data_IF_109385509872
#
_entry.id   IF_109385509872
#
_cell.length_a   1.000
_cell.length_b   1.000
_cell.length_c   1.000
_cell.angle_alpha   90.00
_cell.angle_beta   90.00
_cell.angle_gamma   90.00
#
_symmetry.space_group_name_H-M   'P 1'
#
loop_
_entity.id
_entity.type
_entity.pdbx_description
1 polymer ?
#
# COMPACT_ATOMS: atom_id res chain seq x y z
N UNK A 1 19.32 -8.55 -3.84
CA UNK A 1 17.99 -9.83 -3.54
C UNK A 1 18.44 -9.97 -5.46
N UNK A 2 19.58 -9.94 -5.95
CA UNK A 2 19.40 -10.64 -6.89
C UNK A 2 21.24 -11.54 -6.64
N UNK A 3 20.83 -12.58 -6.74
CA UNK A 3 22.11 -13.87 -7.02
C UNK A 3 22.09 -13.79 -8.70
N UNK A 4 23.36 -13.67 -9.50
CA UNK A 4 23.81 -13.30 -10.18
C UNK A 4 22.76 -14.01 -11.19
N UNK A 5 22.38 -14.95 -11.03
CA UNK A 5 21.53 -16.16 -11.92
C UNK A 5 20.53 -15.54 -11.97
N UNK A 6 19.28 -14.60 -11.07
CA UNK A 6 18.14 -13.80 -11.35
C UNK A 6 18.30 -13.06 -12.67
N UNK A 7 19.31 -12.42 -12.62
CA UNK A 7 19.62 -11.00 -13.84
C UNK A 7 20.25 -11.72 -14.99
N UNK A 8 20.16 -13.03 -15.27
CA UNK A 8 20.44 -14.21 -16.23
C UNK A 8 19.09 -14.94 -17.13
N UNK A 9 18.33 -14.68 -15.67
CA UNK A 9 16.33 -15.51 -16.23
C UNK A 9 16.00 -14.26 -16.95
N UNK A 10 15.73 -14.38 -18.14
CA UNK A 10 14.96 -13.98 -19.45
C UNK A 10 13.44 -13.61 -19.03
N UNK A 11 13.17 -15.20 -18.19
CA UNK A 11 11.40 -15.35 -18.08
C UNK A 11 11.61 -14.13 -16.70
N UNK A 12 12.06 -14.41 -15.76
CA UNK A 12 12.00 -13.56 -14.48
C UNK A 12 12.68 -11.58 -14.90
N UNK A 13 13.26 -11.48 -16.01
CA UNK A 13 13.66 -9.76 -16.44
C UNK A 13 11.91 -9.92 -17.03
N UNK A 14 11.46 -10.40 -17.99
CA UNK A 14 10.18 -10.22 -18.44
C UNK A 14 8.97 -10.01 -17.18
N UNK A 15 8.95 -11.22 -16.47
CA UNK A 15 7.98 -10.47 -15.31
C UNK A 15 8.31 -9.39 -14.73
N UNK A 16 9.33 -8.90 -14.09
CA UNK A 16 9.80 -8.24 -12.95
C UNK A 16 9.23 -6.93 -13.87
N UNK A 17 9.74 -6.50 -15.57
CA UNK A 17 9.28 -5.27 -16.17
C UNK A 17 7.96 -5.62 -16.46
N UNK A 18 7.02 -6.51 -16.35
CA UNK A 18 5.78 -6.38 -16.61
C UNK A 18 5.17 -5.89 -15.17
N UNK A 19 5.49 -6.67 -13.88
CA UNK A 19 5.43 -5.79 -12.52
C UNK A 19 5.31 -4.26 -12.75
N UNK A 20 6.60 -3.72 -13.19
CA UNK A 20 7.10 -2.64 -13.40
C UNK A 20 6.12 -1.76 -14.16
N UNK A 21 5.83 -2.09 -15.28
CA UNK A 21 5.11 -1.25 -16.38
C UNK A 21 3.36 -1.72 -16.30
N UNK A 22 2.76 -2.45 -15.52
CA UNK A 22 1.65 -2.46 -14.96
C UNK A 22 1.48 -1.08 -13.70
N UNK A 23 2.22 -1.14 -12.89
CA UNK A 23 1.93 -0.47 -11.75
C UNK A 23 2.19 1.29 -12.35
N UNK A 24 3.54 1.07 -13.04
CA UNK A 24 3.21 2.55 -14.47
C UNK A 24 1.80 3.09 -14.78
N UNK A 25 1.40 1.88 -15.68
CA UNK A 25 0.05 2.45 -16.20
C UNK A 25 -1.20 2.63 -15.12
N UNK A 26 -1.25 1.90 -14.36
CA UNK A 26 -2.34 1.52 -12.93
C UNK A 26 -2.00 3.57 -12.26
N UNK A 27 -0.92 3.32 -12.34
CA UNK A 27 -0.72 5.03 -11.52
C UNK A 27 -1.27 5.82 -12.22
N UNK A 28 -0.69 6.14 -13.78
CA UNK A 28 -1.05 7.03 -14.88
C UNK A 28 -2.69 7.29 -14.95
N UNK A 29 -3.00 6.02 -14.85
CA UNK A 29 -4.96 5.99 -14.92
C UNK A 29 -5.34 6.45 -13.62
N UNK A 30 -5.00 6.01 -12.58
CA UNK A 30 -5.19 6.35 -11.67
C UNK A 30 -5.14 8.01 -11.05
N UNK A 31 -4.04 8.63 -11.98
CA UNK A 31 -4.05 10.21 -11.82
C UNK A 31 -4.86 10.88 -13.68
N UNK A 32 -4.78 10.33 -14.22
CA UNK A 32 -5.53 10.95 -14.96
C UNK A 32 -7.22 10.81 -15.01
N UNK A 33 -7.40 9.61 -14.83
CA UNK A 33 -8.89 9.24 -15.12
C UNK A 33 -9.71 10.28 -14.10
N UNK A 34 -10.95 11.07 -14.90
CA UNK A 34 -11.42 11.93 -14.55
C UNK A 34 -12.76 11.32 -13.78
N UNK A 35 -13.51 9.95 -14.02
CA UNK A 35 -14.64 9.49 -13.83
C UNK A 35 -14.19 8.12 -13.29
N UNK A 36 -15.69 7.29 -12.09
CA UNK A 36 -15.28 6.11 -11.94
C UNK A 36 -15.45 5.06 -13.18
N UNK A 37 -14.68 4.03 -13.38
CA UNK A 37 -14.82 3.00 -14.54
C UNK A 37 -16.30 1.98 -14.15
N UNK A 38 -16.28 1.66 -13.04
CA UNK A 38 -17.42 0.78 -12.62
C UNK A 38 -18.75 1.24 -11.72
N UNK A 39 -18.44 2.08 -11.38
CA UNK A 39 -18.99 3.05 -10.83
C UNK A 39 -19.59 4.58 -11.12
N UNK A 40 -21.08 4.21 -11.69
CA UNK A 40 -21.25 5.32 -12.40
C UNK A 40 -22.06 6.45 -11.25
N UNK A 41 -20.65 7.80 -11.10
CA UNK A 41 -21.04 8.81 -10.43
C UNK A 41 -22.48 9.35 -10.62
N UNK A 42 -23.07 10.07 -8.72
CA UNK A 42 -23.62 10.48 -8.83
C UNK A 42 -23.83 11.70 -8.44
N UNK A 43 -24.03 12.98 -9.08
CA UNK A 43 -23.92 14.33 -8.71
C UNK A 43 -24.90 14.97 -7.16
N UNK A 44 -24.79 15.93 -6.92
CA UNK A 44 -25.91 16.50 -5.75
C UNK A 44 -27.44 16.20 -6.66
N UNK A 45 -27.50 16.82 -8.11
CA UNK A 45 -28.37 16.65 -8.30
C UNK A 45 -29.33 15.01 -8.84
N UNK A 46 -28.89 14.19 -8.13
CA UNK A 46 -29.53 12.60 -7.88
C UNK A 46 -30.38 12.95 -6.33
N UNK A 47 -29.71 14.22 -5.79
CA UNK A 47 -30.79 14.19 -4.44
C UNK A 47 -32.06 14.94 -4.20
N UNK A 48 -33.25 14.34 -4.07
CA UNK A 48 -34.22 14.76 -4.04
C UNK A 48 -34.46 15.21 -2.96
N UNK A 49 -34.63 16.58 -2.59
CA UNK A 49 -34.86 17.41 -1.27
C UNK A 49 -37.00 17.08 -1.51
N UNK A 50 -37.31 16.76 -0.71
CA UNK A 50 -39.05 16.78 -0.08
C UNK A 50 -38.75 17.31 0.91
N UNK A 51 -40.01 18.80 0.43
CA UNK A 51 -40.64 19.43 1.89
C UNK A 51 -41.59 18.79 2.34
N UNK A 52 -41.43 18.53 4.10
CA UNK A 52 -42.36 17.65 4.98
C UNK A 52 -43.07 18.52 5.68
N UNK A 53 -43.68 18.29 6.01
CA UNK A 53 -44.20 19.11 7.81
C UNK A 53 -43.08 19.21 9.08
N UNK A 54 -42.33 18.06 8.60
CA UNK A 54 -40.99 17.96 10.19
C UNK A 54 -39.88 18.55 9.64
N UNK A 55 -39.67 19.67 8.49
CA UNK A 55 -38.79 20.33 7.49
C UNK A 55 -38.18 19.30 6.42
N UNK A 56 -37.54 19.75 5.24
CA UNK A 56 -36.85 19.26 4.54
C UNK A 56 -36.72 17.88 4.43
N UNK A 57 -36.60 16.72 3.84
CA UNK A 57 -36.11 15.29 3.84
C UNK A 57 -35.82 15.59 2.29
N UNK A 58 -33.83 14.88 2.81
CA UNK A 58 -33.38 14.83 1.22
C UNK A 58 -33.49 13.24 1.12
N UNK A 59 -33.62 12.70 -0.22
CA UNK A 59 -33.78 11.68 -0.42
C UNK A 59 -32.87 11.19 -1.67
N UNK A 60 -31.68 10.33 -1.29
CA UNK A 60 -30.99 10.51 -2.14
C UNK A 60 -29.07 10.42 -1.70
N UNK A 61 -28.32 9.33 -1.83
CA UNK A 61 -26.95 9.65 -1.43
C UNK A 61 -25.92 9.80 -2.59
N UNK A 62 -25.14 10.76 -2.95
CA UNK A 62 -24.04 10.80 -3.98
C UNK A 62 -23.57 10.55 -4.08
N UNK A 63 -23.22 9.41 -4.70
CA UNK A 63 -22.36 8.41 -4.94
C UNK A 63 -21.19 8.56 -5.70
N UNK A 64 -20.15 8.90 -4.61
CA UNK A 64 -18.95 9.19 -5.35
C UNK A 64 -17.52 7.91 -4.69
N UNK A 65 -16.78 8.16 -5.45
CA UNK A 65 -14.91 7.52 -5.18
C UNK A 65 -14.16 8.23 -4.31
N UNK A 66 -13.91 7.23 -3.45
CA UNK A 66 -12.64 8.14 -2.42
C UNK A 66 -11.59 8.64 -3.32
N UNK A 67 -11.49 9.78 -3.17
CA UNK A 67 -10.64 10.58 -3.93
C UNK A 67 -9.01 10.81 -2.93
N UNK A 68 -9.03 10.33 -1.85
CA UNK A 68 -7.80 10.28 -0.98
C UNK A 68 -7.49 8.83 -0.94
N UNK A 69 -8.39 7.70 -1.32
CA UNK A 69 -7.65 6.39 -1.54
C UNK A 69 -7.05 6.29 -2.96
N UNK A 70 -8.12 6.77 -4.14
CA UNK A 70 -7.25 7.13 -5.26
C UNK A 70 -5.65 7.72 -5.37
N UNK A 71 -5.87 8.94 -4.87
CA UNK A 71 -4.32 9.37 -4.21
C UNK A 71 -3.10 8.40 -3.70
N UNK A 72 -3.61 7.68 -2.82
CA UNK A 72 -2.38 7.02 -2.28
C UNK A 72 -2.15 5.87 -2.63
N UNK A 73 -2.95 5.31 -3.14
CA UNK A 73 -2.72 4.26 -4.23
C UNK A 73 -1.98 4.78 -5.74
N UNK A 74 -2.40 5.87 -6.37
CA UNK A 74 -1.33 6.09 -7.18
C UNK A 74 0.26 6.49 -7.03
N UNK A 75 0.40 7.16 -5.03
CA UNK A 75 1.68 6.91 -4.69
C UNK A 75 1.93 6.03 -4.74
N UNK A 76 1.57 4.47 -4.19
CA UNK A 76 1.95 3.37 -3.75
C UNK A 76 2.13 2.98 -5.48
N UNK A 77 1.49 3.35 -6.15
CA UNK A 77 2.06 2.44 -7.91
C UNK A 77 3.19 2.77 -8.31
N UNK A 78 3.42 4.46 -8.26
CA UNK A 78 4.65 5.37 -8.34
C UNK A 78 5.72 4.76 -7.67
N UNK A 79 5.69 4.01 -6.30
CA UNK A 79 6.77 3.70 -5.53
C UNK A 79 7.36 2.09 -5.88
N UNK A 80 6.36 1.49 -6.19
CA UNK A 80 6.76 0.26 -6.65
C UNK A 80 6.99 0.09 -8.01
N UNK A 81 7.01 1.29 -9.19
CA UNK A 81 7.91 1.59 -10.13
C UNK A 81 9.09 1.86 -9.58
N UNK A 82 9.23 3.24 -8.83
CA UNK A 82 10.82 2.92 -8.74
C UNK A 82 11.19 2.20 -7.55
N UNK A 83 10.65 1.37 -6.95
CA UNK A 83 11.51 0.10 -6.23
C UNK A 83 12.00 -0.55 -7.11
N UNK A 84 11.24 -1.07 -8.64
CA UNK A 84 11.55 -1.44 -9.40
C UNK A 84 13.23 -1.02 -10.15
N UNK A 85 12.64 0.29 -10.51
CA UNK A 85 14.34 1.21 -10.97
C UNK A 85 15.39 1.25 -10.14
N UNK A 86 14.67 1.57 -8.78
CA UNK A 86 16.46 1.47 -7.63
C UNK A 86 17.49 0.28 -7.72
N UNK A 87 16.46 -0.66 -7.63
CA UNK A 87 16.71 -2.07 -7.61
C UNK A 87 17.55 -2.26 -8.65
N UNK A 88 17.21 -2.08 -10.24
CA UNK A 88 18.11 -2.41 -11.08
C UNK A 88 19.26 -1.62 -11.40
N UNK A 89 19.06 0.02 -11.04
CA UNK A 89 20.13 1.01 -11.61
C UNK A 89 21.10 0.52 -10.49
N UNK A 90 20.96 0.32 -9.15
CA UNK A 90 21.61 0.19 -8.24
C UNK A 90 22.78 -1.07 -8.17
N UNK A 91 21.58 -2.16 -8.89
CA UNK A 91 22.45 -3.53 -8.63
C UNK A 91 23.15 -3.78 -10.20
N UNK A 92 23.15 -2.78 -11.65
CA UNK A 92 23.49 -2.97 -12.75
C UNK A 92 24.42 -1.60 -12.87
N UNK A 93 24.06 -0.56 -12.16
CA UNK A 93 25.33 0.61 -12.90
C UNK A 93 26.04 1.01 -11.71
N UNK A 94 25.15 1.38 -10.44
CA UNK A 94 26.31 1.69 -9.57
C UNK A 94 27.35 0.98 -8.79
N UNK A 95 26.44 0.30 -8.01
CA UNK A 95 26.93 -0.62 -6.69
C UNK A 95 27.25 -2.06 -6.96
N UNK A 96 27.81 -2.17 -8.38
CA UNK A 96 27.20 -3.68 -9.28
C UNK A 96 29.07 -4.44 -8.46
N UNK A 97 29.79 -3.72 -7.65
CA UNK A 97 30.91 -4.27 -6.79
C UNK A 97 30.71 -4.62 -5.42
N UNK A 98 29.53 -3.89 -5.31
CA UNK A 98 29.47 -3.86 -3.30
C UNK A 98 27.80 -4.24 -3.09
N UNK A 99 28.15 -5.55 -2.64
CA UNK A 99 26.42 -6.20 -2.78
C UNK A 99 26.16 -5.43 -1.44
N UNK A 100 26.98 -5.91 -0.83
CA UNK A 100 25.92 -4.98 0.83
C UNK A 100 26.00 -3.71 0.97
N UNK A 101 26.63 -2.95 0.29
CA UNK A 101 25.67 -1.20 0.27
C UNK A 101 24.65 -1.45 -0.28
N UNK A 102 24.67 -1.92 -1.37
CA UNK A 102 23.55 -1.97 -2.64
C UNK A 102 22.74 -2.62 -2.01
N UNK A 103 22.64 -3.67 -1.46
CA UNK A 103 21.02 -4.30 -0.80
C UNK A 103 20.53 -3.54 0.48
N UNK A 104 21.28 -2.94 1.06
CA UNK A 104 20.85 -2.03 2.25
C UNK A 104 20.38 -0.89 1.63
N UNK A 105 21.18 0.32 0.82
CA UNK A 105 20.48 0.93 -0.04
C UNK A 105 18.82 0.65 -0.38
N UNK A 106 18.94 -0.31 -1.07
CA UNK A 106 17.61 -0.67 -1.95
C UNK A 106 16.79 -0.99 -1.24
N UNK A 107 16.89 -1.71 -0.07
CA UNK A 107 16.04 -2.51 1.28
C UNK A 107 15.40 -1.66 1.74
N UNK A 108 16.18 -0.05 2.13
CA UNK A 108 16.17 1.09 3.26
C UNK A 108 15.31 2.15 2.28
N UNK A 109 15.30 2.49 1.37
CA UNK A 109 14.53 2.74 0.36
C UNK A 109 13.06 2.37 -0.09
N UNK A 110 13.06 0.80 -0.15
CA UNK A 110 11.93 -0.06 -0.24
C UNK A 110 11.09 0.31 1.54
N UNK A 111 11.50 0.40 1.99
CA UNK A 111 10.93 0.31 3.73
C UNK A 111 10.45 2.03 3.83
N UNK A 112 11.42 2.80 3.50
CA UNK A 112 11.10 4.13 3.78
C UNK A 112 9.92 4.69 2.36
N UNK A 113 9.32 3.95 1.47
CA UNK A 113 8.68 4.48 0.51
C UNK A 113 7.55 3.32 0.41
N UNK A 114 7.84 2.12 0.15
CA UNK A 114 6.42 1.01 0.40
C UNK A 114 5.65 1.04 1.37
N UNK A 115 6.26 0.53 2.92
CA UNK A 115 5.57 0.50 4.22
C UNK A 115 4.97 1.59 4.48
N UNK A 116 4.89 3.13 4.09
CA UNK A 116 4.58 4.19 4.97
C UNK A 116 3.18 4.03 3.68
N UNK A 117 3.58 3.98 2.46
CA UNK A 117 2.23 4.22 1.70
C UNK A 117 1.20 2.99 1.45
N UNK A 118 1.77 1.71 1.84
CA UNK A 118 1.12 0.22 2.37
C UNK A 118 -0.53 1.14 3.49
N UNK A 119 0.42 1.15 4.80
CA UNK A 119 0.22 2.09 5.43
C UNK A 119 -1.35 2.79 5.21
N UNK A 120 -0.74 3.76 4.44
CA UNK A 120 -1.58 4.84 4.14
C UNK A 120 -3.12 4.49 3.15
N UNK A 121 -2.48 3.62 2.19
CA UNK A 121 -3.69 2.98 1.45
C UNK A 121 -4.79 2.20 2.51
N UNK A 122 -4.22 1.53 3.57
CA UNK A 122 -4.97 1.11 4.54
C UNK A 122 -5.85 1.89 5.29
N UNK A 123 -5.46 3.17 5.73
CA UNK A 123 -6.34 4.11 6.40
C UNK A 123 -7.63 4.28 5.53
N UNK A 124 -6.71 4.92 4.35
CA UNK A 124 -7.55 5.43 3.04
C UNK A 124 -9.07 4.73 2.98
N UNK A 125 -8.38 2.86 2.78
CA UNK A 125 -9.68 2.29 2.66
C UNK A 125 -10.75 2.07 3.79
N UNK A 126 -10.00 2.61 4.77
CA UNK A 126 -11.12 2.33 6.12
C UNK A 126 -11.91 3.91 6.13
N UNK A 127 -11.43 4.45 5.30
CA UNK A 127 -11.94 5.69 5.25
C UNK A 127 -11.75 6.76 6.24
N UNK A 128 -10.28 6.34 7.32
CA UNK A 128 -10.45 7.10 8.59
C UNK A 128 -9.67 8.44 8.32
N UNK A 129 -9.96 9.32 8.19
CA UNK A 129 -9.58 11.41 8.17
C UNK A 129 -8.82 11.51 9.11
N UNK A 130 -9.16 11.05 10.97
CA UNK A 130 -8.72 12.04 12.01
C UNK A 130 -7.16 10.90 12.41
N UNK A 131 -6.90 9.57 11.96
CA UNK A 131 -5.65 8.92 12.41
C UNK A 131 -4.60 9.67 11.59
N UNK A 132 -3.72 9.91 13.07
CA UNK A 132 -1.91 10.64 12.15
C UNK A 132 -1.05 9.76 11.11
N UNK A 133 -0.89 9.64 10.57
CA UNK A 133 0.55 8.66 10.02
C UNK A 133 1.76 8.87 10.48
N UNK A 134 1.96 9.88 10.91
CA UNK A 134 3.18 10.65 10.99
C UNK A 134 4.29 9.85 12.17
N UNK A 135 3.43 9.34 13.38
CA UNK A 135 4.23 8.52 13.88
C UNK A 135 4.95 7.29 13.69
N UNK A 136 3.88 6.37 12.73
CA UNK A 136 4.64 5.17 11.91
C UNK A 136 5.82 5.82 10.97
N UNK A 137 5.73 7.00 10.29
CA UNK A 137 6.60 7.45 9.64
C UNK A 137 7.96 7.71 10.09
N UNK A 138 8.08 8.77 11.39
CA UNK A 138 9.15 8.67 12.04
C UNK A 138 9.48 7.48 12.71
N UNK A 139 9.09 6.29 13.20
CA UNK A 139 10.22 5.56 13.76
C UNK A 139 10.35 4.75 12.55
N UNK A 140 9.41 4.35 11.45
CA UNK A 140 10.20 3.62 10.46
C UNK A 140 11.43 4.28 9.46
N UNK A 141 11.51 5.82 9.44
CA UNK A 141 12.66 6.57 9.03
C UNK A 141 13.70 6.45 10.04
N UNK A 142 13.38 6.60 11.09
CA UNK A 142 14.27 6.52 12.19
C UNK A 142 14.91 5.08 12.33
N UNK A 143 14.32 3.74 12.15
CA UNK A 143 14.73 2.52 12.11
C UNK A 143 15.74 2.52 10.85
N UNK A 144 15.23 2.47 9.89
CA UNK A 144 16.31 2.31 8.97
C UNK A 144 17.10 3.41 8.46
N UNK A 145 17.25 4.89 9.07
CA UNK A 145 18.48 5.33 8.48
C UNK A 145 19.43 4.94 9.72
N UNK A 146 19.09 4.52 11.30
CA UNK A 146 19.41 3.76 11.85
C UNK A 146 20.73 2.29 11.83
N UNK A 147 20.12 1.46 11.01
CA UNK A 147 20.35 -0.06 10.90
C UNK A 147 21.00 0.49 9.32
N UNK A 148 20.68 1.36 8.66
CA UNK A 148 21.48 1.42 7.15
C UNK A 148 23.18 2.14 7.60
N UNK A 149 23.02 2.68 8.38
CA UNK A 149 24.45 3.69 8.56
C UNK A 149 24.75 2.85 9.70
N UNK A 150 24.35 2.35 10.02
CA UNK A 150 25.23 1.08 10.83
C UNK A 150 25.87 0.31 10.25
N UNK A 151 25.34 -0.97 9.37
CA UNK A 151 25.23 -1.68 8.31
C UNK A 151 26.51 -1.49 7.40
N UNK A 152 26.24 -0.20 6.96
CA UNK A 152 27.27 0.19 6.00
C UNK A 152 28.96 0.89 6.59
N UNK A 153 28.64 1.47 7.75
CA UNK A 153 29.82 1.64 8.17
C UNK A 153 30.85 0.60 9.22
N UNK A 154 29.82 -0.30 9.77
CA UNK A 154 30.51 -1.64 9.99
C UNK A 154 30.75 -2.91 9.42
N UNK A 155 29.79 -2.51 7.60
CA UNK A 155 30.58 -4.03 7.04
C UNK A 155 29.68 -4.86 7.57
N UNK A 156 28.46 -4.92 8.22
CA UNK A 156 27.78 -5.80 8.76
C UNK A 156 26.50 -6.30 8.09
N UNK A 157 25.51 -7.42 7.63
CA UNK A 157 24.50 -7.70 6.75
C UNK A 157 23.38 -7.63 7.99
N UNK A 158 24.14 -7.80 9.68
CA UNK A 158 22.80 -8.26 10.37
C UNK A 158 22.70 -6.83 10.74
N UNK A 159 23.60 -5.59 11.49
CA UNK A 159 22.94 -4.20 11.31
C UNK A 159 22.16 -3.95 9.91
N UNK A 160 22.90 -4.30 8.73
CA UNK A 160 22.21 -3.36 7.64
C UNK A 160 20.92 -3.87 7.39
N UNK A 161 20.73 -4.99 7.69
CA UNK A 161 18.95 -5.62 7.34
C UNK A 161 18.57 -6.77 8.03
N UNK A 162 19.24 -7.51 8.90
CA UNK A 162 18.55 -8.03 9.54
C UNK A 162 18.06 -7.76 11.09
N UNK A 163 18.28 -6.99 11.65
CA UNK A 163 17.96 -5.76 12.70
C UNK A 163 16.63 -4.67 11.95
N UNK A 164 17.02 -4.57 10.72
CA UNK A 164 15.91 -3.66 10.35
C UNK A 164 14.74 -4.75 10.04
N UNK A 165 14.76 -5.84 9.39
CA UNK A 165 13.64 -6.58 9.54
C UNK A 165 12.77 -7.09 10.48
N UNK A 166 13.87 -7.26 11.61
CA UNK A 166 13.50 -7.65 12.88
C UNK A 166 12.51 -6.18 13.89
N UNK A 167 13.42 -4.82 13.38
CA UNK A 167 11.97 -3.65 13.63
C UNK A 167 11.26 -3.35 13.24
N UNK A 168 11.10 -3.92 11.71
CA UNK A 168 10.01 -3.88 10.60
C UNK A 168 8.55 -4.84 11.07
N UNK A 169 9.31 -5.89 11.65
CA UNK A 169 8.36 -6.87 11.81
C UNK A 169 6.93 -6.30 13.22
N UNK A 170 8.11 -5.43 14.05
CA UNK A 170 7.26 -5.13 14.92
C UNK A 170 6.86 -4.13 15.11
N UNK A 171 6.95 -2.91 14.10
CA UNK A 171 6.42 -2.05 13.43
C UNK A 171 5.13 -2.63 12.84
N UNK A 172 5.27 -3.68 12.31
CA UNK A 172 4.18 -4.06 11.43
C UNK A 172 3.13 -4.36 12.14
N UNK A 173 3.52 -5.53 13.22
CA UNK A 173 2.15 -6.08 14.40
C UNK A 173 2.07 -4.87 15.16
N UNK A 174 2.24 -3.93 15.33
CA UNK A 174 2.10 -2.39 15.97
C UNK A 174 1.26 -1.68 15.13
N UNK A 175 1.27 -1.44 13.66
CA UNK A 175 0.11 -1.14 12.88
C UNK A 175 -0.99 -2.07 13.06
N UNK A 176 -1.14 -3.18 12.76
CA UNK A 176 -2.37 -4.37 12.78
C UNK A 176 -2.84 -3.95 14.25
N UNK A 177 -2.47 -3.89 14.86
CA UNK A 177 -2.87 -3.69 16.59
C UNK A 177 -3.89 -2.45 16.37
N UNK A 178 -2.98 -1.60 16.26
CA UNK A 178 -3.49 -0.15 15.74
C UNK A 178 -5.03 -0.10 14.68
N UNK A 179 -4.53 -0.48 13.60
CA UNK A 179 -5.67 -0.52 12.42
C UNK A 179 -6.71 -1.76 12.96
N UNK A 180 -6.89 -2.96 13.61
CA UNK A 180 -7.49 -3.30 14.07
C UNK A 180 -8.35 -2.53 15.17
N UNK A 181 -8.21 -1.96 16.40
CA UNK A 181 -8.50 -0.66 17.11
C UNK A 181 -9.12 0.02 16.25
N UNK A 182 -8.47 0.54 15.49
CA UNK A 182 -9.68 1.69 14.76
C UNK A 182 -10.83 1.14 14.07
N UNK A 183 -10.40 0.17 14.01
CA UNK A 183 -11.71 -1.15 12.73
C UNK A 183 -12.85 -1.02 13.81
N UNK A 184 -12.39 -1.50 15.55
CA UNK A 184 -13.44 -1.71 16.25
C UNK A 184 -14.19 -0.70 16.69
N UNK A 185 -13.70 0.73 16.31
CA UNK A 185 -14.19 1.83 16.47
C UNK A 185 -15.49 2.54 15.54
N UNK A 186 -14.48 2.43 14.13
CA UNK A 186 -14.95 2.57 12.94
C UNK A 186 -16.31 1.87 12.90
N UNK A 187 -16.09 0.34 12.87
CA UNK A 187 -17.02 -0.46 12.82
C UNK A 187 -18.38 -0.40 13.66
N UNK A 188 -18.22 0.23 14.98
CA UNK A 188 -19.33 0.52 15.70
C UNK A 188 -20.27 1.85 15.50
N UNK A 189 -19.24 3.20 15.07
CA UNK A 189 -19.80 3.90 14.17
C UNK A 189 -20.55 4.09 12.97
N UNK A 190 -20.50 2.75 11.95
CA UNK A 190 -21.28 2.19 11.31
C UNK A 190 -22.26 1.75 11.42
N UNK A 191 -21.85 0.90 12.02
CA UNK A 191 -22.99 -0.20 12.33
C UNK A 191 -24.19 0.85 13.02
N UNK A 192 -24.43 2.40 13.50
CA UNK A 192 -24.64 3.11 14.28
C UNK A 192 -25.33 4.36 13.19
N UNK A 193 -25.01 4.20 12.53
CA UNK A 193 -25.32 5.34 11.37
C UNK A 193 -25.69 5.07 9.88
N UNK A 194 -25.25 3.57 9.64
CA UNK A 194 -25.21 3.04 7.86
C UNK A 194 -25.83 1.67 8.61
N UNK A 195 -26.66 0.94 8.54
CA UNK A 195 -27.24 -0.37 9.08
C UNK A 195 -27.10 -1.71 7.72
N UNK A 196 -26.52 -1.35 7.16
CA UNK A 196 -26.49 -1.70 5.57
C UNK A 196 -25.69 -2.11 5.18
N UNK A 197 -24.33 -0.92 5.56
CA UNK A 197 -22.80 -1.18 4.94
C UNK A 197 -22.15 -1.60 5.85
N UNK A 198 -22.01 -2.03 6.27
CA UNK A 198 -21.47 -2.72 7.77
C UNK A 198 -20.70 -3.76 7.50
N UNK A 199 -21.19 -4.86 6.47
CA UNK A 199 -20.05 -6.37 6.37
C UNK A 199 -19.78 -6.82 5.56
N UNK A 200 -19.76 -6.02 4.11
CA UNK A 200 -18.73 -6.46 2.98
C UNK A 200 -17.75 -6.15 2.36
N UNK A 201 -17.78 -4.41 2.87
CA UNK A 201 -16.19 -3.73 2.32
C UNK A 201 -15.00 -3.37 3.18
N UNK A 202 -15.71 -3.52 4.58
CA UNK A 202 -15.04 -3.44 5.56
C UNK A 202 -14.10 -4.64 6.00
N UNK A 203 -15.07 -5.85 5.69
CA UNK A 203 -13.80 -7.20 6.27
C UNK A 203 -12.65 -7.15 4.99
N UNK A 204 -13.41 -6.98 3.56
CA UNK A 204 -12.36 -6.86 2.79
C UNK A 204 -10.81 -6.49 2.55
N UNK A 205 -10.89 -5.03 3.45
CA UNK A 205 -10.06 -4.29 3.87
C UNK A 205 -8.95 -4.97 4.99
N UNK A 206 -9.54 -5.27 5.70
CA UNK A 206 -8.76 -5.71 6.71
C UNK A 206 -8.07 -7.22 6.31
N UNK A 207 -9.16 -8.27 5.57
CA UNK A 207 -8.50 -9.55 5.00
C UNK A 207 -7.33 -9.41 4.07
N UNK A 208 -7.55 -8.22 3.46
CA UNK A 208 -6.34 -7.65 2.62
C UNK A 208 -5.30 -7.27 2.81
N UNK A 209 -5.90 -6.60 4.27
CA UNK A 209 -4.58 -5.99 4.94
C UNK A 209 -3.59 -7.27 5.91
N UNK A 210 -4.25 -7.90 6.52
CA UNK A 210 -3.87 -9.50 6.64
C UNK A 210 -3.11 -10.63 5.63
N UNK A 211 -3.70 -10.45 4.37
CA UNK A 211 -2.95 -11.01 3.61
C UNK A 211 -1.62 -10.54 2.65
N UNK A 212 -1.23 -8.92 2.56
CA UNK A 212 -0.51 -8.28 2.73
C UNK A 212 0.30 -8.69 3.26
N UNK A 213 0.07 -8.66 4.63
CA UNK A 213 1.42 -9.04 5.81
C UNK A 213 1.71 -10.22 5.71
N UNK A 214 0.96 -11.24 5.69
CA UNK A 214 1.51 -12.91 5.31
C UNK A 214 2.34 -12.86 4.09
N UNK A 215 2.24 -12.37 3.26
CA UNK A 215 3.01 -12.29 1.74
C UNK A 215 4.49 -11.59 2.12
N UNK A 216 4.29 -10.80 2.88
CA UNK A 216 5.67 -9.62 3.07
C UNK A 216 6.37 -9.93 3.97
N UNK A 217 5.87 -11.10 5.13
CA UNK A 217 6.54 -12.11 6.24
C UNK A 217 7.20 -12.93 5.22
N UNK A 218 6.40 -13.64 4.31
CA UNK A 218 7.38 -14.97 3.51
C UNK A 218 8.11 -14.05 2.17
N UNK A 219 7.97 -13.33 2.18
CA UNK A 219 9.44 -12.55 1.37
C UNK A 219 10.28 -11.93 2.22
N UNK A 220 10.07 -11.25 3.59
CA UNK A 220 11.33 -11.17 4.33
C UNK A 220 12.17 -11.95 4.98
N UNK A 221 11.78 -13.09 4.78
CA UNK A 221 12.49 -13.96 5.41
C UNK A 221 12.93 -15.04 4.20
N UNK A 222 13.14 -14.32 3.09
CA UNK A 222 14.12 -14.47 1.92
C UNK A 222 15.31 -14.26 1.83
N UNK A 223 16.53 -15.54 1.93
CA UNK A 223 17.52 -15.38 1.81
C UNK A 223 18.05 -15.13 0.13
N UNK A 224 17.45 -14.77 -1.01
CA UNK A 224 17.34 -14.39 -2.29
C UNK A 224 17.07 -15.43 -3.24
N UNK A 225 16.20 -16.33 -2.64
CA UNK A 225 16.18 -17.71 -3.51
C UNK A 225 15.15 -17.12 -4.95
N UNK A 226 15.41 -17.36 -5.82
CA UNK A 226 14.62 -17.17 -7.70
C UNK A 226 13.33 -17.20 -7.32
N UNK A 227 12.73 -18.84 -7.31
CA UNK A 227 11.21 -18.58 -6.74
C UNK A 227 10.68 -18.27 -6.06
N UNK A 228 10.86 -17.29 -5.30
CA UNK A 228 10.66 -16.45 -3.96
C UNK A 228 10.61 -15.06 -4.78
N UNK A 229 12.09 -14.99 -5.68
CA UNK A 229 11.41 -13.77 -6.66
C UNK A 229 10.18 -13.70 -7.84
N UNK A 230 10.13 -14.79 -8.22
CA UNK A 230 8.72 -14.77 -8.85
C UNK A 230 7.81 -14.28 -8.14
N UNK A 231 7.55 -15.33 -7.11
CA UNK A 231 6.24 -14.97 -5.91
C UNK A 231 6.07 -13.68 -6.12
N UNK A 232 7.03 -13.00 -5.48
CA UNK A 232 7.13 -11.51 -5.51
C UNK A 232 6.40 -10.43 -6.37
N UNK A 233 7.09 -10.74 -7.59
CA UNK A 233 6.10 -10.23 -9.19
C UNK A 233 5.02 -10.51 -8.91
N UNK A 234 4.37 -12.07 -8.84
CA UNK A 234 3.07 -12.62 -9.17
C UNK A 234 2.41 -11.44 -7.79
N UNK A 235 2.89 -11.98 -6.77
CA UNK A 235 2.16 -10.83 -5.37
C UNK A 235 1.72 -9.43 -5.73
N UNK A 236 2.87 -8.81 -6.09
CA UNK A 236 2.73 -7.37 -7.13
C UNK A 236 1.46 -7.38 -8.11
N UNK A 237 1.63 -8.22 -8.92
CA UNK A 237 0.42 -7.89 -9.79
C UNK A 237 -0.61 -8.12 -9.47
N UNK A 238 -1.23 -8.58 -8.29
CA UNK A 238 -2.44 -9.48 -7.42
C UNK A 238 -2.87 -8.03 -6.60
N UNK A 239 -1.36 -7.54 -6.30
CA UNK A 239 -2.01 -6.32 -5.25
C UNK A 239 -2.16 -4.96 -5.87
N UNK A 240 -2.15 -5.16 -7.47
CA UNK A 240 -2.17 -3.88 -7.92
C UNK A 240 -3.29 -3.94 -8.96
N UNK A 241 -4.02 -5.65 -8.96
CA UNK A 241 -5.40 -5.35 -10.06
C UNK A 241 -6.30 -5.71 -8.60
N UNK A 242 -6.26 -5.83 -7.01
CA UNK A 242 -7.21 -5.65 -5.78
C UNK A 242 -7.28 -4.09 -5.80
N UNK A 243 -6.12 -3.66 -5.75
CA UNK A 243 -6.40 -1.68 -5.27
C UNK A 243 -6.95 -1.08 -6.54
N UNK A 244 -6.51 -1.68 -7.63
CA UNK A 244 -7.45 -1.07 -8.97
C UNK A 244 -8.94 -1.30 -9.11
N UNK A 245 -9.61 -2.51 -8.59
CA UNK A 245 -10.34 -2.46 -7.92
C UNK A 245 -11.13 -2.12 -6.69
N UNK A 246 -10.77 -1.95 -6.03
CA UNK A 246 -10.77 -1.05 -4.61
C UNK A 246 -11.29 0.19 -4.63
N UNK A 247 -10.20 0.87 -5.44
CA UNK A 247 -10.71 2.65 -5.67
C UNK A 247 -11.76 2.62 -6.51
N UNK A 248 -12.03 1.39 -7.50
CA UNK A 248 -13.36 1.64 -8.22
C UNK A 248 -14.45 1.08 -7.23
N UNK A 249 -14.37 0.42 -6.52
CA UNK A 249 -15.89 0.04 -5.68
C UNK A 249 -15.65 0.90 -4.26
N UNK A 250 -14.89 1.68 -3.71
CA UNK A 250 -15.12 1.70 -2.75
C UNK A 250 -15.93 2.91 -2.83
N UNK A 251 -17.16 3.36 -2.47
CA UNK A 251 -17.81 4.52 -2.52
C UNK A 251 -17.51 5.14 -1.38
N UNK A 252 -17.44 6.51 -1.46
CA UNK A 252 -16.80 7.44 -0.21
C UNK A 252 -18.21 7.96 0.95
N UNK A 253 -18.05 8.07 2.11
CA UNK A 253 -18.83 8.33 2.94
C UNK A 253 -18.86 9.12 3.17
N UNK A 254 -20.04 10.17 2.75
CA UNK A 254 -20.07 11.48 3.37
C UNK A 254 -20.10 11.97 5.07
N UNK A 255 -19.59 12.44 5.87
CA UNK A 255 -20.50 13.09 7.11
C UNK A 255 -21.64 13.73 6.71
N UNK A 256 -22.81 13.26 7.19
CA UNK A 256 -23.72 14.16 6.89
C UNK A 256 -23.20 15.23 8.13
N UNK A 257 -22.96 16.45 7.73
CA UNK A 257 -22.99 17.57 8.66
C UNK A 257 -22.16 17.60 9.52
#
# INVERSE_FOLDING_TARGET
>A
MYEYEGLQDVIFIALYCVAAFTALLACVYLLCRRGNAFMQEKGPESVKTIETPNGPLRLGSGVRSSLRLRRWTAALMAAIVGSHVWWYALGQIWLTDDRLVRNIIAIALDHVTLVPLTMAVLLAMLQDRHRPLWPWLVAEVSAVVVTAVMGIAGRDEFWGYDVLGYCQLALIAGFIIYYALALRHYGRWLRDNYANLEHKEVWQSLTFAVGLFVVYEVYTSNGGELLREYLSQIVTLVIIAFLLWRVETLQELKDEA
#
